data_IF_126273042038
#
_entry.id   IF_126273042038
#
_cell.length_a   1.000
_cell.length_b   1.000
_cell.length_c   1.000
_cell.angle_alpha   90.00
_cell.angle_beta   90.00
_cell.angle_gamma   90.00
#
_symmetry.space_group_name_H-M   'P 1'
#
loop_
_entity.id
_entity.type
_entity.pdbx_description
1 polymer ?
#
# COMPACT_ATOMS: atom_id res chain seq x y z
N UNK A 1 -31.14 -7.39 -6.50
CA UNK A 1 -30.11 -7.50 -7.27
C UNK A 1 -29.71 -5.97 -7.55
N UNK A 2 -30.40 -4.64 -7.12
CA UNK A 2 -29.91 -3.73 -7.16
C UNK A 2 -28.97 -3.22 -5.80
N UNK A 3 -29.42 -3.27 -4.99
CA UNK A 3 -28.55 -3.01 -3.59
C UNK A 3 -27.25 -3.76 -4.00
N UNK A 4 -27.01 -5.18 -3.82
CA UNK A 4 -25.87 -5.69 -4.59
C UNK A 4 -24.66 -4.86 -4.93
N UNK A 5 -25.38 -4.17 -6.42
CA UNK A 5 -23.96 -3.34 -7.06
C UNK A 5 -23.64 -1.86 -6.27
N UNK A 6 -24.39 -1.51 -5.38
CA UNK A 6 -24.14 -0.42 -4.44
C UNK A 6 -23.20 -0.64 -3.73
N UNK A 7 -23.54 -1.83 -2.90
CA UNK A 7 -22.50 -2.14 -1.61
C UNK A 7 -21.46 -2.73 -2.33
N UNK A 8 -21.57 -3.46 -3.71
CA UNK A 8 -20.55 -3.67 -4.08
C UNK A 8 -19.38 -2.30 -4.37
N UNK A 9 -19.77 -1.17 -5.61
CA UNK A 9 -19.16 -0.37 -5.48
C UNK A 9 -18.57 0.34 -4.23
N UNK A 10 -19.69 0.61 -3.28
CA UNK A 10 -19.30 1.07 -1.96
C UNK A 10 -17.59 0.22 -1.32
N UNK A 11 -18.10 -0.64 -1.58
CA UNK A 11 -16.75 -1.64 -1.35
C UNK A 11 -15.43 -1.75 -1.91
N UNK A 12 -15.62 -1.31 -2.90
CA UNK A 12 -14.12 -0.88 -3.87
C UNK A 12 -13.85 0.24 -3.64
N UNK A 13 -14.62 1.59 -3.53
CA UNK A 13 -14.29 2.53 -3.33
C UNK A 13 -13.84 2.84 -1.98
N UNK A 14 -14.06 1.99 -0.55
CA UNK A 14 -13.21 2.40 0.24
C UNK A 14 -12.05 1.44 0.11
N UNK A 15 -11.76 0.21 -0.49
CA UNK A 15 -10.35 -0.25 -0.67
C UNK A 15 -9.71 0.55 -0.73
N UNK A 16 -10.42 1.50 -2.38
CA UNK A 16 -9.45 2.16 -3.51
C UNK A 16 -8.76 3.13 -2.49
N UNK A 17 -9.84 4.01 -1.73
CA UNK A 17 -9.22 4.87 -0.72
C UNK A 17 -8.15 4.43 0.71
N UNK A 18 -8.35 2.91 1.06
CA UNK A 18 -7.33 2.64 1.95
C UNK A 18 -5.76 2.34 0.98
N UNK A 19 -5.77 1.64 0.21
CA UNK A 19 -4.56 1.47 -0.43
C UNK A 19 -4.00 2.57 -1.05
N UNK A 20 -4.37 3.95 -1.30
CA UNK A 20 -4.49 5.07 -1.56
C UNK A 20 -3.39 5.55 -0.13
N UNK A 21 -4.53 5.55 1.26
CA UNK A 21 -3.83 5.71 2.50
C UNK A 21 -2.30 4.98 2.78
N UNK A 22 -2.23 4.09 2.54
CA UNK A 22 -1.80 2.90 2.67
C UNK A 22 0.07 3.12 1.88
N UNK A 23 -0.18 3.62 0.67
CA UNK A 23 0.37 4.30 -0.27
C UNK A 23 1.70 5.44 0.21
N UNK A 24 0.63 6.42 0.64
CA UNK A 24 1.38 7.57 0.74
C UNK A 24 1.62 7.49 2.55
N UNK A 25 1.12 6.76 3.40
CA UNK A 25 2.31 7.04 4.91
C UNK A 25 3.47 6.43 4.79
N UNK A 26 3.82 5.21 4.25
CA UNK A 26 4.96 5.28 4.56
C UNK A 26 5.78 5.82 4.31
N UNK A 27 5.62 6.35 2.97
CA UNK A 27 6.18 7.94 2.11
C UNK A 27 6.60 9.00 3.11
N UNK A 28 5.34 9.04 3.94
CA UNK A 28 5.48 9.93 4.78
C UNK A 28 6.52 9.61 5.62
N UNK A 29 6.45 9.02 6.36
CA UNK A 29 7.30 8.31 7.40
C UNK A 29 9.38 8.40 6.47
N UNK A 30 9.40 8.05 5.57
CA UNK A 30 10.31 8.50 5.19
C UNK A 30 10.73 10.08 5.27
N UNK A 31 9.86 10.96 4.86
CA UNK A 31 10.41 12.01 4.64
C UNK A 31 10.39 12.66 6.69
N UNK A 32 9.68 12.18 7.60
CA UNK A 32 9.42 12.23 8.73
C UNK A 32 11.41 11.56 9.32
N UNK A 33 11.60 10.44 8.73
CA UNK A 33 12.81 10.33 9.35
C UNK A 33 14.02 11.27 8.73
N UNK A 34 13.92 11.86 7.65
CA UNK A 34 14.81 12.96 7.04
C UNK A 34 14.89 13.89 7.53
N UNK A 35 13.54 14.42 7.58
CA UNK A 35 13.41 15.70 8.53
C UNK A 35 14.12 15.70 9.80
N UNK A 36 13.72 14.38 10.44
CA UNK A 36 14.51 14.38 12.01
C UNK A 36 15.95 14.72 12.05
N UNK A 37 16.64 14.28 11.01
CA UNK A 37 18.06 14.14 10.75
C UNK A 37 18.89 15.69 10.47
N UNK A 38 17.80 16.75 9.89
CA UNK A 38 18.16 18.02 9.28
C UNK A 38 18.82 18.97 10.70
N UNK A 39 19.53 19.80 10.54
CA UNK A 39 19.65 20.74 11.03
C UNK A 39 18.22 21.92 11.78
N UNK A 40 18.70 22.29 12.73
CA UNK A 40 17.59 23.57 13.28
C UNK A 40 17.57 24.65 12.70
N UNK A 41 16.68 25.52 12.02
CA UNK A 41 14.94 25.16 12.46
C UNK A 41 14.45 24.32 11.61
N UNK A 42 14.87 23.78 10.63
CA UNK A 42 14.15 22.67 9.71
C UNK A 42 13.55 21.45 10.30
N UNK A 43 14.30 20.93 11.23
CA UNK A 43 13.47 19.91 11.71
C UNK A 43 12.25 20.23 11.94
N UNK A 44 12.17 21.58 13.29
CA UNK A 44 10.94 21.58 13.76
C UNK A 44 9.73 21.68 12.87
N UNK A 45 10.10 22.35 11.92
CA UNK A 45 9.32 23.68 11.18
C UNK A 45 8.41 22.07 9.77
N UNK A 46 9.32 20.74 9.79
CA UNK A 46 8.79 20.10 8.41
C UNK A 46 8.87 19.01 9.42
N UNK A 47 8.90 18.50 10.66
CA UNK A 47 8.49 17.78 11.58
C UNK A 47 7.19 18.55 12.19
N UNK A 48 6.98 19.17 12.42
CA UNK A 48 5.94 19.66 12.92
C UNK A 48 4.10 19.26 11.75
N UNK A 49 4.74 19.92 10.39
CA UNK A 49 4.21 19.35 9.36
C UNK A 49 3.72 18.46 9.09
N UNK A 50 4.99 17.47 8.84
CA UNK A 50 4.72 15.95 8.52
C UNK A 50 4.18 15.34 9.37
N UNK A 51 4.85 15.44 10.57
CA UNK A 51 3.26 14.78 11.87
C UNK A 51 1.96 14.89 11.45
N UNK A 52 1.71 16.21 11.39
CA UNK A 52 -0.12 16.71 11.07
C UNK A 52 -0.57 15.89 9.93
N UNK A 53 0.01 15.99 8.59
CA UNK A 53 0.16 15.08 7.32
C UNK A 53 -0.17 14.07 7.93
N UNK A 54 0.26 13.19 8.67
CA UNK A 54 0.40 11.37 8.90
C UNK A 54 -0.53 11.49 9.39
N UNK A 55 -1.46 12.24 10.48
CA UNK A 55 -1.97 12.04 11.50
C UNK A 55 -3.16 12.03 10.33
N UNK A 56 -3.32 13.23 9.94
CA UNK A 56 -4.78 13.59 9.15
C UNK A 56 -4.86 12.37 7.99
N UNK A 57 -3.78 11.97 7.72
CA UNK A 57 -4.25 10.78 6.23
C UNK A 57 -4.53 9.38 7.01
N UNK A 58 -4.17 9.23 8.28
CA UNK A 58 -4.19 8.02 8.56
C UNK A 58 -5.49 7.88 9.90
N UNK A 59 -5.58 8.90 10.56
CA UNK A 59 -6.96 8.89 10.77
C UNK A 59 -8.34 9.37 10.56
N UNK A 60 -7.89 10.36 9.42
CA UNK A 60 -9.19 10.59 8.34
C UNK A 60 -9.54 9.70 7.41
N UNK A 61 -8.55 9.24 6.81
CA UNK A 61 -8.35 8.83 5.24
C UNK A 61 -8.57 6.81 5.80
N UNK A 62 -7.49 6.56 6.26
CA UNK A 62 -6.69 4.97 5.86
C UNK A 62 -7.57 4.09 7.06
N UNK A 63 -7.74 4.59 8.22
CA UNK A 63 -8.49 3.89 9.17
C UNK A 63 -9.61 3.92 9.15
N UNK A 64 -11.02 4.96 8.45
CA UNK A 64 -12.22 4.46 8.25
C UNK A 64 -12.34 3.78 7.24
N UNK A 65 -11.71 4.54 6.30
CA UNK A 65 -11.78 3.53 4.63
C UNK A 65 -11.13 2.24 5.17
N UNK A 66 -10.65 1.45 5.77
CA UNK A 66 -10.08 0.30 6.02
C UNK A 66 -11.38 -0.50 6.92
N UNK A 67 -11.69 0.21 8.34
CA UNK A 67 -13.37 -0.12 8.92
C UNK A 67 -14.15 -0.17 7.77
N UNK A 68 -14.75 0.47 7.02
CA UNK A 68 -15.75 0.67 5.94
C UNK A 68 -15.60 -0.17 4.57
N UNK A 69 -14.46 -0.89 4.57
CA UNK A 69 -13.52 -1.66 3.10
C UNK A 69 -14.32 -3.16 4.01
N UNK A 70 -14.01 -3.04 5.18
CA UNK A 70 -13.88 -4.33 5.39
C UNK A 70 -15.92 -4.65 6.00
N UNK A 71 -16.42 -3.71 6.36
CA UNK A 71 -17.95 -4.15 6.77
C UNK A 71 -18.66 -4.07 5.75
N UNK A 72 -18.56 -3.42 4.41
CA UNK A 72 -18.95 -3.51 3.21
C UNK A 72 -18.57 -5.09 2.95
N UNK A 73 -17.15 -5.60 2.85
CA UNK A 73 -16.86 -6.92 2.67
C UNK A 73 -17.77 -7.93 3.50
N UNK A 74 -17.89 -7.68 4.70
CA UNK A 74 -18.48 -8.82 5.41
C UNK A 74 -19.96 -8.74 4.80
N UNK A 75 -20.24 -7.67 5.00
CA UNK A 75 -22.06 -7.71 4.80
C UNK A 75 -22.30 -8.21 3.00
N UNK A 76 -21.34 -8.00 2.11
CA UNK A 76 -21.12 -8.98 0.30
C UNK A 76 -21.27 -10.29 0.22
N UNK A 77 -20.46 -10.75 1.95
CA UNK A 77 -20.07 -12.41 1.83
C UNK A 77 -21.41 -12.56 2.50
N UNK A 78 -22.51 -12.21 3.69
CA UNK A 78 -23.52 -12.34 4.27
C UNK A 78 -24.71 -12.35 2.77
N UNK A 79 -24.21 -11.67 1.57
CA UNK A 79 -25.50 -11.71 0.56
C UNK A 79 -24.98 -12.66 -0.16
N UNK A 80 -23.92 -13.24 -0.51
CA UNK A 80 -23.29 -14.17 -1.06
C UNK A 80 -22.89 -15.23 -0.05
N UNK A 81 -23.32 -16.23 0.33
CA UNK A 81 -22.05 -17.11 1.18
C UNK A 81 -21.74 -18.12 0.25
N UNK A 82 -21.98 -18.62 -0.95
CA UNK A 82 -21.49 -19.38 -1.68
C UNK A 82 -20.51 -18.85 -2.72
N UNK A 83 -19.59 -17.72 -2.62
CA UNK A 83 -18.08 -17.33 -2.45
C UNK A 83 -17.20 -17.83 -1.74
N UNK A 84 -17.68 -18.26 -0.56
CA UNK A 84 -16.87 -18.77 0.55
C UNK A 84 -16.76 -20.30 0.28
N UNK A 85 -17.25 -20.77 -0.25
CA UNK A 85 -17.28 -22.28 -1.13
C UNK A 85 -15.92 -22.19 -2.38
N UNK A 86 -15.78 -20.95 -3.12
CA UNK A 86 -14.87 -20.91 -4.26
C UNK A 86 -13.36 -20.81 -3.64
N UNK A 87 -12.31 -21.76 -3.60
CA UNK A 87 -11.08 -21.57 -3.51
C UNK A 87 -9.64 -20.12 -3.72
N UNK A 88 -10.72 -19.49 -5.06
CA UNK A 88 -10.00 -17.71 -4.66
C UNK A 88 -10.34 -16.94 -3.62
N UNK A 89 -11.31 -17.77 -3.27
CA UNK A 89 -12.07 -16.84 -2.12
C UNK A 89 -11.32 -16.55 -0.86
N UNK A 90 -10.59 -18.53 -0.95
CA UNK A 90 -9.78 -18.44 0.54
C UNK A 90 -8.69 -17.59 0.56
N UNK A 91 -8.01 -17.46 -0.58
CA UNK A 91 -6.46 -17.47 -1.63
C UNK A 91 -6.84 -15.42 -0.75
N UNK A 92 -7.98 -15.25 -1.06
CA UNK A 92 -7.97 -13.65 -1.29
C UNK A 92 -8.03 -12.97 0.25
N UNK A 93 -8.63 -13.86 1.29
CA UNK A 93 -8.83 -13.74 2.45
C UNK A 93 -7.88 -13.72 3.65
N UNK A 94 -7.20 -14.90 2.91
CA UNK A 94 -5.55 -15.14 3.24
C UNK A 94 -4.61 -13.69 2.69
N UNK A 95 -4.96 -12.73 1.83
CA UNK A 95 -4.11 -11.39 1.38
C UNK A 95 -4.70 -10.70 2.62
N UNK A 96 -6.02 -10.28 2.75
CA UNK A 96 -7.19 -9.22 3.15
C UNK A 96 -6.22 -9.57 4.77
N UNK A 97 -5.91 -11.09 5.35
CA UNK A 97 -5.33 -10.96 6.81
C UNK A 97 -4.08 -10.07 6.75
N UNK A 98 -3.32 -10.87 5.29
CA UNK A 98 -1.92 -9.85 5.96
C UNK A 98 -2.14 -8.65 5.04
N UNK A 99 -3.10 -8.46 4.62
CA UNK A 99 -3.18 -6.79 4.38
C UNK A 99 -3.46 -6.00 6.04
N UNK A 100 -3.98 -6.55 6.54
CA UNK A 100 -4.68 -6.06 7.94
C UNK A 100 -3.42 -6.26 8.80
N UNK A 101 -1.98 -7.45 9.03
CA UNK A 101 -1.20 -7.43 9.63
C UNK A 101 0.02 -6.19 9.36
N UNK A 102 -0.41 -5.95 7.96
CA UNK A 102 0.53 -4.45 7.24
C UNK A 102 -0.18 -3.38 8.04
N UNK A 103 -1.06 -3.08 7.78
CA UNK A 103 -1.78 -2.28 8.37
C UNK A 103 -1.58 -1.41 9.63
N UNK A 104 -1.81 -2.59 10.41
CA UNK A 104 -1.42 -2.87 11.72
C UNK A 104 -0.05 -2.60 12.19
N UNK A 105 1.40 -3.26 11.87
CA UNK A 105 2.66 -3.03 11.67
C UNK A 105 2.92 -1.47 11.31
N UNK A 106 2.32 -0.78 10.18
CA UNK A 106 2.30 0.53 9.89
C UNK A 106 1.80 1.66 10.99
N UNK A 107 0.38 0.79 11.59
CA UNK A 107 0.28 1.77 12.47
C UNK A 107 1.40 1.65 13.67
N UNK A 108 1.79 0.72 14.03
CA UNK A 108 3.13 0.90 14.89
C UNK A 108 4.26 1.39 14.60
N UNK A 109 4.38 1.41 13.89
CA UNK A 109 5.97 2.69 13.10
C UNK A 109 4.95 4.35 13.12
N UNK A 110 3.56 4.21 12.56
CA UNK A 110 3.30 5.47 12.90
C UNK A 110 3.36 6.34 14.44
N UNK A 111 2.95 5.18 15.40
CA UNK A 111 3.09 5.81 16.78
C UNK A 111 4.57 6.25 17.22
N UNK A 112 5.45 5.40 16.92
CA UNK A 112 6.62 5.50 17.53
C UNK A 112 7.31 6.90 16.61
N UNK A 113 6.85 6.86 15.42
CA UNK A 113 7.20 8.31 14.43
C UNK A 113 6.54 9.58 15.43
N UNK A 114 5.28 9.66 15.50
CA UNK A 114 4.36 10.69 16.23
C UNK A 114 5.16 11.13 18.14
N UNK A 115 5.48 9.90 18.15
CA UNK A 115 6.92 10.08 19.85
C UNK A 115 8.29 10.58 19.66
N UNK A 116 8.45 10.75 18.36
CA UNK A 116 10.08 11.44 18.30
C UNK A 116 10.65 10.08 18.36
N UNK A 117 10.24 8.55 18.10
CA UNK A 117 11.12 7.45 18.42
C UNK A 117 11.50 6.83 17.05
N UNK A 118 13.06 7.39 16.48
CA UNK A 118 13.52 6.89 14.80
C UNK A 118 14.04 5.65 15.18
N UNK A 119 13.24 4.47 15.53
CA UNK A 119 14.16 3.16 15.59
C UNK A 119 14.50 2.51 13.84
N UNK A 120 14.42 2.93 12.83
CA UNK A 120 13.92 2.36 11.60
C UNK A 120 14.24 3.43 10.59
N UNK A 121 15.15 3.29 9.49
CA UNK A 121 15.96 3.87 8.70
C UNK A 121 14.93 4.63 7.80
N UNK A 122 15.47 5.38 6.95
CA UNK A 122 14.19 5.92 5.24
C UNK A 122 14.46 4.51 4.51
N UNK A 123 15.68 4.09 4.08
CA UNK A 123 16.02 2.90 3.25
C UNK A 123 14.88 1.88 3.63
N UNK A 124 14.76 1.30 5.21
CA UNK A 124 14.01 0.63 5.46
C UNK A 124 12.29 0.79 5.44
N UNK A 125 12.04 2.67 5.54
CA UNK A 125 10.74 2.48 4.96
C UNK A 125 10.18 2.88 3.51
N UNK A 126 11.73 2.53 2.84
CA UNK A 126 11.10 2.51 0.88
C UNK A 126 10.90 1.50 0.49
N UNK A 127 11.66 -0.06 0.86
CA UNK A 127 10.94 -0.89 1.56
C UNK A 127 10.02 -1.22 1.27
N UNK A 128 9.06 -1.19 3.34
CA UNK A 128 8.35 -1.10 3.59
C UNK A 128 7.20 -0.72 2.31
N UNK A 129 7.29 0.65 1.88
CA UNK A 129 6.14 1.40 1.43
C UNK A 129 6.02 0.10 -0.27
N UNK A 130 6.99 -0.75 -0.66
CA UNK A 130 6.63 -1.62 -1.49
C UNK A 130 5.88 -2.87 -1.25
N UNK A 131 5.77 -3.10 -0.39
CA UNK A 131 4.63 -4.03 0.58
C UNK A 131 3.18 -4.11 0.43
N UNK A 132 2.85 -2.75 0.25
CA UNK A 132 1.30 -2.42 -0.07
C UNK A 132 1.34 -2.60 -1.38
N UNK A 133 1.84 -2.03 -2.17
CA UNK A 133 2.31 -2.72 -4.13
C UNK A 133 2.13 -4.30 -3.45
N UNK A 134 2.81 -4.71 -3.18
CA UNK A 134 3.11 -6.20 -3.82
C UNK A 134 1.55 -6.63 -3.56
N UNK A 135 0.85 -6.52 -2.19
CA UNK A 135 -0.52 -7.28 -1.67
C UNK A 135 -1.31 -6.61 -3.16
N UNK A 136 -1.72 -5.00 -3.13
CA UNK A 136 -2.68 -4.96 -3.71
C UNK A 136 -2.32 -5.49 -5.33
N UNK A 137 -1.22 -5.71 -5.65
CA UNK A 137 -1.55 -6.60 -7.51
C UNK A 137 -1.50 -8.28 -7.22
N UNK A 138 -1.47 -8.80 -6.16
CA UNK A 138 -1.75 -10.30 -5.57
C UNK A 138 -3.18 -10.08 -5.87
N UNK A 139 -3.85 -9.49 -4.90
CA UNK A 139 -5.05 -9.56 -4.77
C UNK A 139 -6.29 -8.60 -6.18
N UNK A 140 -5.53 -8.21 -6.96
CA UNK A 140 -6.51 -7.57 -8.35
C UNK A 140 -6.23 -8.83 -9.23
N UNK A 141 -4.72 -9.49 -9.43
CA UNK A 141 -4.79 -10.68 -10.51
C UNK A 141 -5.88 -11.67 -9.46
N UNK A 142 -5.51 -12.25 -8.22
CA UNK A 142 -6.45 -13.22 -8.15
C UNK A 142 -8.09 -12.70 -8.17
N UNK A 143 -8.42 -11.35 -7.86
CA UNK A 143 -9.83 -11.22 -8.18
C UNK A 143 -10.47 -11.15 -9.35
N UNK A 144 -10.02 -10.69 -10.44
CA UNK A 144 -9.72 -10.32 -11.91
C UNK A 144 -9.85 -12.16 -12.83
N UNK A 145 -8.04 -13.08 -12.55
CA UNK A 145 -8.31 -14.07 -12.62
C UNK A 145 -9.00 -15.59 -12.12
N UNK A 146 -9.77 -14.90 -11.04
CA UNK A 146 -10.81 -15.89 -10.19
C UNK A 146 -9.67 -17.43 -9.71
N UNK A 147 -8.63 -17.47 -9.96
CA UNK A 147 -7.92 -18.44 -9.86
C UNK A 147 -6.94 -18.53 -8.44
N UNK A 148 -7.13 -19.64 -7.93
CA UNK A 148 -5.95 -19.84 -6.43
C UNK A 148 -4.42 -19.73 -6.68
N UNK A 149 -4.14 -20.23 -7.95
CA UNK A 149 -2.51 -19.75 -8.97
C UNK A 149 -2.09 -18.55 -9.69
N UNK A 150 -3.18 -18.47 -10.40
CA UNK A 150 -3.18 -17.33 -12.03
C UNK A 150 -1.98 -16.14 -11.18
N UNK A 151 -2.64 -15.75 -9.64
CA UNK A 151 -2.18 -14.39 -8.95
C UNK A 151 -0.58 -14.78 -8.61
N UNK A 152 0.15 -15.83 -9.18
CA UNK A 152 1.61 -16.10 -8.92
C UNK A 152 1.94 -15.70 -10.08
N UNK A 153 1.65 -16.03 -11.49
CA UNK A 153 1.78 -15.35 -12.47
C UNK A 153 1.96 -13.34 -13.01
N UNK A 154 1.09 -13.18 -11.98
CA UNK A 154 0.80 -11.63 -12.42
C UNK A 154 2.03 -11.13 -11.13
N UNK A 155 2.63 -11.42 -10.17
CA UNK A 155 3.66 -11.35 -9.63
C UNK A 155 4.83 -11.52 -10.40
N UNK A 156 4.72 -12.41 -11.33
CA UNK A 156 5.75 -12.85 -11.82
C UNK A 156 6.41 -11.90 -13.31
N UNK A 157 5.12 -11.27 -13.66
CA UNK A 157 4.66 -9.83 -14.40
C UNK A 157 5.29 -8.62 -14.22
N UNK A 158 5.10 -8.25 -12.75
CA UNK A 158 5.46 -7.24 -12.33
C UNK A 158 6.61 -7.30 -12.12
N UNK A 159 7.70 -8.29 -11.46
CA UNK A 159 8.76 -8.59 -11.41
C UNK A 159 9.63 -8.03 -12.46
N UNK A 160 9.04 -9.17 -13.60
CA UNK A 160 9.46 -8.68 -14.97
C UNK A 160 9.23 -7.37 -15.31
N UNK A 161 8.64 -7.11 -15.42
CA UNK A 161 8.05 -5.33 -15.73
C UNK A 161 8.90 -4.04 -15.02
N UNK A 162 9.37 -4.73 -13.90
CA UNK A 162 10.59 -3.61 -13.24
C UNK A 162 11.62 -3.60 -13.39
N UNK A 163 11.72 -5.22 -13.65
CA UNK A 163 13.34 -5.64 -14.38
C UNK A 163 13.27 -5.34 -15.69
N UNK A 164 12.51 -5.08 -16.39
CA UNK A 164 12.45 -4.15 -18.00
C UNK A 164 12.83 -2.65 -17.89
N UNK A 165 11.76 -2.19 -16.85
CA UNK A 165 12.13 -0.69 -16.71
C UNK A 165 13.27 0.10 -16.11
N UNK A 166 13.82 -1.11 -15.13
CA UNK A 166 15.57 -0.61 -14.57
C UNK A 166 16.52 -0.84 -15.56
N UNK A 167 16.16 -2.40 -16.33
CA UNK A 167 17.41 -2.33 -17.22
C UNK A 167 16.95 -0.94 -18.64
N UNK A 168 16.02 -0.57 -18.82
CA UNK A 168 15.52 0.36 -20.06
C UNK A 168 16.00 1.72 -19.46
N UNK A 169 16.06 1.91 -17.65
CA UNK A 169 16.46 2.95 -17.07
C UNK A 169 18.21 2.81 -17.40
N UNK A 170 18.68 1.98 -17.06
CA UNK A 170 20.24 1.75 -17.16
C UNK A 170 20.72 1.72 -18.70
N UNK A 171 20.24 1.72 -19.98
CA UNK A 171 20.44 1.62 -21.24
C UNK A 171 20.16 2.88 -21.54
N UNK A 172 19.11 4.12 -21.33
CA UNK A 172 19.25 5.32 -21.84
C UNK A 172 20.16 6.01 -20.83
N UNK A 173 20.48 6.08 -19.59
CA UNK A 173 21.46 6.47 -18.40
C UNK A 173 23.27 6.61 -19.65
N UNK A 174 23.52 5.31 -19.87
CA UNK A 174 24.43 4.64 -20.55
C UNK A 174 24.56 5.26 -21.64
N UNK A 175 23.40 5.51 -22.39
CA UNK A 175 23.53 6.45 -23.89
C UNK A 175 23.80 7.96 -24.24
N UNK A 176 23.36 8.51 -22.63
CA UNK A 176 23.04 9.87 -22.42
C UNK A 176 24.54 9.91 -21.89
N UNK A 177 25.22 9.23 -21.23
CA UNK A 177 26.36 9.81 -20.52
C UNK A 177 27.51 9.73 -21.42
N UNK A 178 26.76 8.45 -22.64
CA UNK A 178 28.37 8.35 -23.80
C UNK A 178 27.99 9.62 -24.98
N UNK A 179 26.61 10.26 -24.70
CA UNK A 179 26.89 11.59 -25.78
C UNK A 179 26.97 12.32 -25.00
N UNK A 180 27.81 12.78 -23.60
CA UNK A 180 28.03 13.88 -23.34
C UNK A 180 29.75 13.83 -23.20
N UNK A 181 30.21 12.86 -23.85
CA UNK A 181 31.99 13.27 -23.87
C UNK A 181 32.07 13.03 -26.11
N UNK A 182 31.78 14.02 -26.35
CA UNK A 182 31.47 14.19 -27.41
C UNK A 182 31.56 15.45 -27.90
#
# INVERSE_FOLDING_TARGET
MEYYNYIKSLHLIFVITWFAGLFYIPRLFVYQIEAFHEPSPDREILGKQLKLMAKRLWFIITWPSAILATLFAIWLLVLQPFWLQQPWMHVKLAFVILLFIYHLKTHQFYNQLQNDIVNKTSNFMRIWNEGATFILFAVVFLVVLKSAINWVWGIVGIIILGVLIMVGFKIYKRIRDKNHDV
#
